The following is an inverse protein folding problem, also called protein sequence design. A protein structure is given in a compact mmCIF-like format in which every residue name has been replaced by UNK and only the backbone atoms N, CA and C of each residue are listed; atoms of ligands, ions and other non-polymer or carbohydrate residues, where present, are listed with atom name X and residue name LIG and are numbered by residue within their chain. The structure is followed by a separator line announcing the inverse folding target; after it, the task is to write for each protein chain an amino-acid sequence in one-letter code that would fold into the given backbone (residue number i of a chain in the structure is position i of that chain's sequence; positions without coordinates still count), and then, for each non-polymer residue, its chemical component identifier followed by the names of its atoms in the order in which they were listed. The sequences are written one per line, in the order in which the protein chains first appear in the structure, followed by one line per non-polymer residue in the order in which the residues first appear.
data_IF_868726528535
#
_entry.id   IF_868726528535
#
_cell.length_a   1.000
_cell.length_b   1.000
_cell.length_c   1.000
_cell.angle_alpha   90.00
_cell.angle_beta   90.00
_cell.angle_gamma   90.00
#
_symmetry.space_group_name_H-M   'P 1'
#
loop_
_entity.id
_entity.type
_entity.pdbx_description
1 polymer ?
#
# COMPACT_ATOMS: atom_id res chain seq x y z
N UNK A 1 -1.34 -15.10 -37.75
CA UNK A 1 -1.98 -14.33 -37.03
C UNK A 1 -1.15 -14.89 -35.67
N UNK A 2 -0.59 -13.26 -35.46
CA UNK A 2 -0.02 -12.70 -34.07
C UNK A 2 -1.17 -13.16 -32.49
N UNK A 3 -0.55 -14.53 -31.89
CA UNK A 3 -1.53 -14.59 -30.65
C UNK A 3 -0.95 -13.67 -29.64
N UNK A 4 -1.59 -12.44 -29.32
CA UNK A 4 -1.37 -11.31 -28.33
C UNK A 4 -1.63 -12.42 -27.32
N UNK A 5 -0.67 -13.32 -26.51
CA UNK A 5 -1.17 -13.69 -25.16
C UNK A 5 -1.92 -13.20 -24.57
N UNK A 6 -3.03 -12.71 -23.83
CA UNK A 6 -4.06 -12.26 -23.18
C UNK A 6 -3.25 -11.01 -21.70
N UNK A 7 -2.68 -10.58 -22.36
CA UNK A 7 -1.98 -9.32 -21.02
C UNK A 7 -3.08 -8.40 -20.16
N UNK A 8 -3.01 -9.31 -19.08
CA UNK A 8 -3.92 -8.77 -18.29
C UNK A 8 -2.87 -7.42 -17.94
N UNK A 9 -3.34 -6.51 -18.08
CA UNK A 9 -3.19 -5.08 -17.53
C UNK A 9 -3.58 -4.69 -15.88
N UNK A 10 -3.07 -5.40 -15.37
CA UNK A 10 -3.33 -5.42 -14.01
C UNK A 10 -2.37 -4.67 -12.99
N UNK A 11 -3.49 -3.09 -12.97
CA UNK A 11 -2.76 -2.06 -12.39
C UNK A 11 -2.86 -1.74 -10.67
N UNK A 12 -1.85 -2.76 -10.15
CA UNK A 12 -1.71 -2.41 -8.84
C UNK A 12 -0.44 -2.33 -8.29
N UNK A 13 -0.47 -2.16 -7.04
CA UNK A 13 0.64 -1.67 -6.00
C UNK A 13 2.14 -2.71 -6.44
N UNK A 14 3.41 -1.90 -6.32
CA UNK A 14 4.20 -2.94 -6.37
C UNK A 14 4.42 -3.29 -5.19
N UNK A 15 4.58 -2.76 -4.62
CA UNK A 15 5.30 -2.63 -2.77
C UNK A 15 4.07 -2.62 -2.19
N UNK A 16 3.93 -3.19 -0.49
CA UNK A 16 3.60 -2.54 0.19
C UNK A 16 3.99 -1.14 0.64
N UNK A 17 2.75 -0.09 0.86
CA UNK A 17 2.49 1.36 1.39
C UNK A 17 2.56 1.35 2.66
N UNK A 18 2.96 2.05 3.45
CA UNK A 18 2.90 2.22 4.96
C UNK A 18 3.26 2.84 5.80
N UNK A 19 2.67 3.66 7.02
CA UNK A 19 3.97 4.38 7.62
C UNK A 19 4.80 3.74 8.88
N UNK A 20 5.61 3.65 9.30
CA UNK A 20 6.84 3.98 10.28
C UNK A 20 6.02 4.30 11.43
N UNK A 21 5.84 3.54 12.62
CA UNK A 21 5.66 3.81 13.71
C UNK A 21 6.22 3.56 14.91
N UNK A 22 6.00 4.26 16.16
CA UNK A 22 7.14 3.90 17.22
C UNK A 22 7.84 2.54 17.18
N UNK A 23 9.14 2.68 17.52
CA UNK A 23 9.60 1.87 17.65
C UNK A 23 10.28 0.99 16.29
N UNK A 24 10.54 2.08 15.30
CA UNK A 24 11.08 1.64 14.13
C UNK A 24 9.77 0.29 13.48
N UNK A 25 8.99 0.54 13.78
CA UNK A 25 7.91 -0.63 12.81
C UNK A 25 7.34 -0.05 11.69
N UNK A 26 7.15 -0.84 10.70
CA UNK A 26 6.13 -0.62 9.52
C UNK A 26 5.14 -1.02 9.13
N UNK A 27 3.90 -0.03 9.91
CA UNK A 27 2.43 0.13 9.87
C UNK A 27 2.10 0.12 8.29
N UNK A 28 1.92 -0.88 7.74
CA UNK A 28 1.50 -1.50 6.24
C UNK A 28 0.00 -0.31 6.09
N UNK A 29 -0.29 0.33 5.40
CA UNK A 29 -1.64 0.84 4.88
C UNK A 29 -1.66 0.18 3.65
N UNK A 30 -1.20 0.22 2.58
CA UNK A 30 -1.67 -0.60 1.31
C UNK A 30 -0.74 -1.78 0.82
N UNK A 31 -1.34 -2.63 0.83
CA UNK A 31 -0.97 -3.69 0.60
C UNK A 31 -0.14 -4.53 -0.53
N UNK A 32 0.98 -4.77 -1.01
CA UNK A 32 1.13 -5.13 -2.32
C UNK A 32 0.24 -5.64 -2.87
N UNK A 33 0.21 -5.28 -4.48
CA UNK A 33 -0.95 -6.38 -5.33
C UNK A 33 -1.96 -5.65 -4.71
N UNK A 34 -2.56 -4.29 -4.64
CA UNK A 34 -3.78 -4.31 -4.35
C UNK A 34 -3.65 -2.99 -5.37
N UNK A 35 -4.75 -3.28 -6.31
CA UNK A 35 -5.73 -2.81 -7.78
C UNK A 35 -5.87 -1.31 -7.38
N UNK A 36 -5.04 -0.73 -8.29
CA UNK A 36 -5.29 1.30 -8.24
C UNK A 36 -5.94 1.45 -9.31
N UNK A 37 -6.93 2.38 -8.96
CA UNK A 37 -6.80 3.24 -7.90
C UNK A 37 -7.44 2.93 -6.48
N UNK A 38 -6.60 3.12 -5.65
CA UNK A 38 -7.29 2.52 -3.55
C UNK A 38 -6.75 3.60 -3.09
N UNK A 39 -7.67 3.73 -1.80
CA UNK A 39 -7.67 4.68 -1.02
C UNK A 39 -7.96 3.61 0.41
N UNK A 40 -7.04 3.94 1.36
CA UNK A 40 -6.66 3.41 2.29
C UNK A 40 -6.62 4.32 3.62
N UNK A 41 -7.30 4.61 4.49
CA UNK A 41 -7.58 5.61 6.13
C UNK A 41 -7.48 4.87 7.27
N UNK A 42 -6.12 5.18 7.78
CA UNK A 42 -6.14 4.77 9.44
C UNK A 42 -5.89 6.00 9.85
N UNK A 43 -6.24 6.28 11.63
CA UNK A 43 -6.19 7.21 12.65
C UNK A 43 -5.07 6.70 13.32
N UNK A 44 -4.39 7.67 13.36
CA UNK A 44 -3.01 7.35 14.23
C UNK A 44 -2.75 8.32 14.98
N UNK A 45 -2.09 7.86 16.31
CA UNK A 45 -2.14 9.18 17.12
C UNK A 45 -0.50 9.16 17.16
N UNK A 46 -0.13 10.39 18.29
CA UNK A 46 1.29 10.56 18.49
C UNK A 46 1.85 9.51 19.47
N UNK A 47 2.95 9.45 19.78
CA UNK A 47 3.15 8.38 20.77
C UNK A 47 3.85 8.81 22.10
N UNK A 48 4.62 10.25 21.90
CA UNK A 48 4.56 10.90 23.04
C UNK A 48 3.32 12.20 23.66
N UNK A 49 3.18 11.97 24.44
CA UNK A 49 1.88 13.05 25.15
C UNK A 49 2.95 14.50 24.77
N UNK A 50 1.60 15.63 24.68
CA UNK A 50 1.95 16.88 24.60
C UNK A 50 3.14 16.95 23.25
N UNK A 51 2.65 16.66 21.82
CA UNK A 51 3.12 17.04 20.50
C UNK A 51 2.47 18.39 19.99
#
# INVERSE_FOLDING_TARGET
SGDVKDVLLLDVTPLSLGIETLGSVMSTLIDKNTTIPAKKQQIFSTADDNQ
#
